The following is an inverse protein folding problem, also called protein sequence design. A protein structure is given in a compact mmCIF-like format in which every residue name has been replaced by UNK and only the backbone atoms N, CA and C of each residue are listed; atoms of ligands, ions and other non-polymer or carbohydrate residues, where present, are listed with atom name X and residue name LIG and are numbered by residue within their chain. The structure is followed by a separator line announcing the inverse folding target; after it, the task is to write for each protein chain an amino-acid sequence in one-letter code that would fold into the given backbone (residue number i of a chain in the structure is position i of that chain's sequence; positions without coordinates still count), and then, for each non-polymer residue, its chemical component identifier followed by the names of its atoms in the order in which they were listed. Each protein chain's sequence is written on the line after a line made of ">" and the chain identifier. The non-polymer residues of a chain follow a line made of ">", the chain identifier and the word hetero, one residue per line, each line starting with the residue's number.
data_IF_784085802424
#
_entry.id   IF_784085802424
#
_cell.length_a   1.000
_cell.length_b   1.000
_cell.length_c   1.000
_cell.angle_alpha   90.00
_cell.angle_beta   90.00
_cell.angle_gamma   90.00
#
_symmetry.space_group_name_H-M   'P 1'
#
loop_
_entity.id
_entity.type
_entity.pdbx_description
1 polymer ?
#
# COMPACT_ATOMS: atom_id res chain seq x y z
N UNK A 1 -30.66 9.22 42.00
CA UNK A 1 -30.17 7.74 40.93
C UNK A 1 -29.17 8.51 40.07
N UNK A 2 -27.86 8.25 40.13
CA UNK A 2 -26.67 8.10 39.50
C UNK A 2 -26.22 6.84 38.44
N UNK A 3 -26.23 7.15 37.82
CA UNK A 3 -25.88 6.16 36.33
C UNK A 3 -24.58 6.23 36.42
N UNK A 4 -24.26 5.23 37.17
CA UNK A 4 -22.75 4.60 36.39
C UNK A 4 -22.49 4.16 34.59
N UNK A 5 -21.75 4.98 34.22
CA UNK A 5 -21.34 3.88 32.90
C UNK A 5 -20.45 3.16 33.05
N UNK A 6 -20.34 1.96 33.14
CA UNK A 6 -19.50 0.98 33.07
C UNK A 6 -18.48 0.58 32.20
N UNK A 7 -17.68 0.42 32.73
CA UNK A 7 -16.15 -0.65 31.70
C UNK A 7 -16.30 -0.44 30.60
N UNK A 8 -15.96 0.12 29.75
CA UNK A 8 -15.82 -0.21 28.16
C UNK A 8 -15.02 -1.72 27.67
N UNK A 9 -16.14 -2.00 27.47
CA UNK A 9 -16.13 -3.50 27.28
C UNK A 9 -14.75 -3.37 26.41
N UNK A 10 -13.47 -4.67 25.99
CA UNK A 10 -13.22 -5.05 24.96
C UNK A 10 -13.66 -5.65 24.18
N UNK A 11 -14.50 -4.42 22.79
CA UNK A 11 -15.12 -5.19 21.68
C UNK A 11 -14.68 -6.55 21.47
N UNK A 12 -14.88 -7.98 21.74
CA UNK A 12 -15.15 -8.76 21.11
C UNK A 12 -15.38 -8.52 19.53
N UNK A 13 -15.32 -8.91 18.82
CA UNK A 13 -15.76 -8.88 17.34
C UNK A 13 -17.42 -9.50 16.74
N UNK A 14 -18.00 -8.64 16.69
CA UNK A 14 -19.22 -9.03 16.22
C UNK A 14 -20.37 -8.20 15.81
N UNK A 15 -19.91 -7.67 14.76
CA UNK A 15 -21.30 -7.09 13.65
C UNK A 15 -20.42 -5.70 13.20
N UNK A 16 -20.20 -5.65 11.66
CA UNK A 16 -20.07 -4.45 10.96
C UNK A 16 -18.51 -4.18 10.49
N UNK A 17 -18.06 -4.63 9.91
CA UNK A 17 -17.13 -3.66 8.86
C UNK A 17 -16.34 -2.91 8.60
N UNK A 18 -15.24 -3.09 9.74
CA UNK A 18 -13.53 -2.89 10.07
C UNK A 18 -13.43 -1.97 11.40
N UNK A 19 -12.61 -2.94 11.86
CA UNK A 19 -12.07 -2.14 13.16
C UNK A 19 -10.56 -1.75 12.78
N UNK A 20 -10.16 -0.60 12.96
CA UNK A 20 -8.73 -0.22 12.24
C UNK A 20 -7.89 -0.38 13.06
N UNK A 21 -6.80 -1.27 11.97
CA UNK A 21 -5.16 -0.90 12.28
C UNK A 21 -4.81 -1.06 10.43
N UNK A 22 -3.63 -0.58 10.21
CA UNK A 22 -3.15 -0.86 9.41
C UNK A 22 -3.23 -1.79 8.09
N UNK A 23 -4.32 -1.73 7.36
CA UNK A 23 -4.20 -2.85 6.26
C UNK A 23 -3.10 -3.95 5.76
N UNK A 24 -1.99 -4.27 5.83
CA UNK A 24 -0.82 -4.83 5.60
C UNK A 24 -1.13 -6.30 5.15
N UNK A 25 -1.02 -6.47 3.88
CA UNK A 25 -1.38 -8.11 3.43
C UNK A 25 0.23 -8.74 2.50
N UNK A 26 0.03 -9.69 2.52
CA UNK A 26 1.13 -10.68 2.05
C UNK A 26 0.98 -10.24 0.45
N UNK A 27 1.66 -9.89 -0.34
CA UNK A 27 1.85 -9.80 -2.04
C UNK A 27 2.61 -11.04 -2.45
N UNK A 28 2.63 -11.14 -4.13
CA UNK A 28 3.55 -11.81 -4.78
C UNK A 28 4.01 -11.03 -5.84
N UNK A 29 5.31 -10.15 -5.29
CA UNK A 29 6.46 -9.57 -6.22
C UNK A 29 6.51 -10.09 -7.55
N UNK A 30 6.90 -9.91 -8.95
CA UNK A 30 7.17 -10.27 -9.85
C UNK A 30 8.71 -10.43 -9.95
N UNK A 31 8.91 -11.39 -10.25
CA UNK A 31 10.38 -11.77 -10.87
C UNK A 31 11.23 -10.70 -11.56
N UNK A 32 12.51 -9.97 -11.42
CA UNK A 32 12.99 -9.04 -12.11
C UNK A 32 12.69 -7.74 -11.13
N UNK A 33 12.83 -7.71 -10.60
CA UNK A 33 12.41 -6.10 -9.28
C UNK A 33 13.49 -6.80 -7.80
N UNK A 34 13.91 -5.52 -7.80
CA UNK A 34 14.93 -5.17 -6.51
C UNK A 34 14.37 -3.99 -6.02
N UNK A 35 13.47 -3.90 -5.21
CA UNK A 35 12.33 -2.55 -4.51
C UNK A 35 12.46 -2.59 -2.88
N UNK A 36 13.44 -1.22 -2.50
CA UNK A 36 13.33 -0.92 -1.48
C UNK A 36 11.54 -0.35 -0.98
N UNK A 37 11.71 -0.67 0.57
CA UNK A 37 10.40 -0.38 1.65
C UNK A 37 9.80 1.76 0.83
N UNK A 38 8.59 1.53 0.79
CA UNK A 38 8.22 2.73 0.13
C UNK A 38 7.88 2.37 -1.39
N UNK A 39 8.46 2.03 -2.16
CA UNK A 39 8.36 1.94 -3.64
C UNK A 39 6.73 1.62 -3.80
N UNK A 40 5.89 2.05 -4.48
CA UNK A 40 4.64 2.24 -5.17
C UNK A 40 4.47 1.02 -5.93
N UNK A 41 4.09 0.06 -5.87
CA UNK A 41 3.69 -1.39 -6.82
C UNK A 41 1.83 -1.12 -7.48
N UNK A 42 2.17 -1.82 -8.64
CA UNK A 42 0.69 -1.95 -9.06
C UNK A 42 0.39 -3.21 -9.43
N UNK A 43 -0.51 -3.90 -9.53
CA UNK A 43 -0.87 -4.82 -9.77
C UNK A 43 -0.91 -5.14 -11.03
N UNK A 44 -0.32 -6.13 -11.53
CA UNK A 44 -0.36 -6.63 -13.16
C UNK A 44 -1.83 -7.19 -13.39
N UNK A 45 -2.47 -6.78 -14.23
CA UNK A 45 -4.09 -7.53 -14.25
C UNK A 45 -4.26 -9.18 -15.26
N UNK A 46 -2.71 -9.26 -15.66
CA UNK A 46 -3.07 -10.34 -16.22
C UNK A 46 -2.52 -11.69 -15.32
N UNK A 47 -1.65 -11.11 -14.67
CA UNK A 47 -1.02 -12.23 -14.13
C UNK A 47 -1.70 -11.82 -12.07
N UNK A 48 -2.25 -11.14 -11.64
CA UNK A 48 -2.27 -10.69 -10.64
C UNK A 48 -1.29 -10.49 -9.15
N UNK A 49 -0.05 -10.49 -9.81
CA UNK A 49 1.39 -9.86 -9.47
C UNK A 49 1.36 -8.80 -9.15
N UNK A 50 2.35 -8.32 -8.23
CA UNK A 50 2.78 -7.44 -8.53
C UNK A 50 4.22 -6.60 -8.72
N UNK A 51 4.34 -5.26 -9.18
CA UNK A 51 5.44 -4.74 -9.59
C UNK A 51 6.01 -3.34 -9.92
N UNK A 52 6.55 -2.84 -9.93
CA UNK A 52 7.17 -1.42 -9.52
C UNK A 52 6.37 -0.83 -10.78
N UNK A 53 5.15 0.36 -10.02
CA UNK A 53 4.17 1.18 -10.94
C UNK A 53 4.56 1.61 -11.50
N UNK A 54 4.73 1.83 -13.51
CA UNK A 54 5.58 2.80 -14.22
C UNK A 54 4.33 3.64 -15.06
N UNK A 55 4.25 4.65 -14.93
CA UNK A 55 3.42 5.44 -15.61
C UNK A 55 3.07 4.95 -17.48
N UNK A 56 4.65 4.12 -17.82
CA UNK A 56 3.94 4.32 -19.23
C UNK A 56 4.23 2.56 -19.29
N UNK A 57 3.20 1.92 -18.37
CA UNK A 57 3.22 0.21 -18.14
C UNK A 57 1.63 0.24 -19.37
N UNK A 58 1.70 -1.01 -19.28
CA UNK A 58 0.09 -1.23 -19.85
C UNK A 58 -0.43 -2.33 -19.55
N UNK A 59 -0.20 -3.30 -18.64
CA UNK A 59 -0.26 -4.47 -17.86
C UNK A 59 -0.88 -4.23 -16.85
N UNK A 60 -1.67 -3.26 -16.57
CA UNK A 60 -2.56 -2.31 -15.54
C UNK A 60 -1.48 -1.78 -14.01
N UNK A 61 -0.50 -2.43 -13.81
CA UNK A 61 0.24 -1.81 -13.08
C UNK A 61 0.60 -0.41 -12.95
N UNK A 62 0.07 0.66 -13.55
CA UNK A 62 -0.11 2.00 -13.85
C UNK A 62 -0.26 2.59 -12.86
N UNK A 63 -1.86 2.17 -12.18
CA UNK A 63 -2.28 2.68 -11.27
C UNK A 63 -1.77 1.59 -9.74
N UNK A 64 -0.89 3.02 -9.15
CA UNK A 64 -0.54 2.24 -7.70
C UNK A 64 -1.12 1.93 -6.71
N UNK A 65 -1.50 0.55 -6.16
CA UNK A 65 -2.18 0.00 -5.67
C UNK A 65 -2.19 0.02 -3.97
N UNK A 66 -0.68 -0.41 -3.79
CA UNK A 66 -0.18 -0.69 -2.51
C UNK A 66 1.21 -0.12 -2.27
N UNK A 67 1.49 0.16 -1.27
CA UNK A 67 2.91 0.75 -1.22
C UNK A 67 3.76 -0.15 -0.58
N UNK A 68 4.90 -0.69 -0.59
CA UNK A 68 5.84 -1.82 -0.51
C UNK A 68 6.19 -1.66 1.37
N UNK A 69 5.89 -2.65 1.89
CA UNK A 69 6.77 -2.32 3.52
C UNK A 69 7.58 -2.47 3.89
N UNK A 70 8.24 -3.63 3.31
CA UNK A 70 9.78 -3.95 3.60
C UNK A 70 11.08 -4.38 2.27
N UNK A 71 12.18 -4.12 2.46
CA UNK A 71 12.93 -4.24 0.98
C UNK A 71 13.04 -5.84 0.71
N UNK A 72 12.48 -5.68 -0.34
CA UNK A 72 12.47 -7.23 -0.90
C UNK A 72 13.19 -7.18 -2.43
N UNK A 73 13.90 -8.18 -2.75
CA UNK A 73 14.55 -8.81 -3.96
C UNK A 73 14.17 -10.00 -4.05
N UNK A 74 13.42 -9.92 -5.19
CA UNK A 74 12.87 -10.82 -6.28
C UNK A 74 13.52 -10.72 -7.46
N UNK A 75 15.01 -10.31 -7.48
CA UNK A 75 15.55 -10.47 -8.80
C UNK A 75 15.75 -11.86 -9.53
N UNK A 76 15.57 -13.26 -8.59
CA UNK A 76 16.15 -14.22 -9.02
C UNK A 76 14.66 -15.10 -9.32
N UNK A 77 13.50 -14.90 -8.74
CA UNK A 77 12.44 -15.75 -8.91
C UNK A 77 10.67 -14.37 -7.81
N UNK A 78 9.97 -14.92 -8.20
CA UNK A 78 8.77 -14.46 -7.67
C UNK A 78 8.33 -14.59 -6.33
N UNK A 79 8.25 -13.56 -5.57
CA UNK A 79 8.52 -13.28 -3.96
C UNK A 79 7.36 -13.36 -3.47
N UNK A 80 7.33 -13.27 -1.97
CA UNK A 80 5.89 -13.14 -1.35
C UNK A 80 6.80 -12.19 -0.27
N UNK A 81 6.38 -10.74 -0.07
CA UNK A 81 6.40 -9.47 0.55
C UNK A 81 5.20 -8.97 1.06
N UNK A 82 5.21 -8.10 2.11
CA UNK A 82 4.36 -7.60 2.71
C UNK A 82 4.16 -6.29 2.30
N UNK A 83 2.92 -5.28 1.42
CA UNK A 83 2.84 -4.48 1.35
C UNK A 83 1.66 -3.82 1.98
N UNK A 84 1.53 -2.13 2.22
CA UNK A 84 0.84 -1.71 3.01
C UNK A 84 -0.58 -1.51 1.67
N UNK A 85 -1.61 -1.93 2.22
CA UNK A 85 -2.68 -1.44 1.49
C UNK A 85 -3.23 -0.03 1.51
N UNK A 86 -3.53 0.34 2.94
CA UNK A 86 -4.02 1.55 3.58
C UNK A 86 -2.75 2.54 4.65
N UNK A 87 -3.15 3.66 4.46
CA UNK A 87 -2.22 4.35 5.94
C UNK A 87 -1.67 6.25 5.07
N UNK A 88 -0.57 6.67 5.66
CA UNK A 88 -0.06 7.46 5.64
C UNK A 88 0.89 7.81 6.17
N UNK A 89 1.80 8.18 4.67
CA UNK A 89 2.78 7.70 3.83
C UNK A 89 3.69 9.42 3.47
N UNK A 90 4.80 9.52 3.74
CA UNK A 90 5.77 10.70 3.21
C UNK A 90 6.08 10.74 1.65
N UNK A 91 5.75 11.94 1.17
CA UNK A 91 6.46 11.19 -0.67
C UNK A 91 7.84 11.14 -0.65
N UNK A 92 8.32 12.09 0.49
CA UNK A 92 9.99 12.28 0.41
C UNK A 92 10.75 10.62 0.78
N UNK A 93 9.98 9.94 1.56
CA UNK A 93 10.23 8.54 1.91
C UNK A 93 9.71 7.36 0.95
N UNK A 94 8.93 8.21 -0.01
CA UNK A 94 8.24 7.06 -1.26
C UNK A 94 9.07 7.04 -2.40
N UNK A 95 8.79 5.82 -3.26
CA UNK A 95 10.00 5.81 -4.22
C UNK A 95 8.80 5.53 -5.84
N UNK A 96 9.03 6.28 -6.43
CA UNK A 96 7.99 6.57 -7.26
C UNK A 96 8.84 5.57 -8.59
N UNK A 97 8.25 4.88 -9.31
CA UNK A 97 8.17 4.88 -10.84
C UNK A 97 8.53 5.37 -11.79
N UNK A 98 9.43 5.20 -12.72
CA UNK A 98 9.90 6.00 -14.04
C UNK A 98 8.35 6.59 -14.89
N UNK A 99 8.43 7.73 -14.55
CA UNK A 99 7.13 9.00 -15.16
C UNK A 99 6.23 9.01 -14.28
N UNK A 100 6.22 8.55 -12.84
CA UNK A 100 5.11 8.82 -11.68
C UNK A 100 5.42 9.98 -10.85
N UNK A 101 4.13 10.44 -10.36
CA UNK A 101 4.95 11.87 -10.21
C UNK A 101 3.63 11.64 -8.84
N UNK A 102 3.80 12.66 -7.62
CA UNK A 102 2.74 12.65 -6.58
C UNK A 102 1.45 13.31 -6.92
N UNK A 103 1.64 14.01 -7.94
CA UNK A 103 -0.15 14.83 -8.29
C UNK A 103 -0.52 13.16 -9.49
N UNK A 104 0.03 12.88 -10.25
CA UNK A 104 -0.49 11.68 -10.77
C UNK A 104 -1.45 10.34 -10.17
N UNK A 105 -0.43 9.98 -9.26
CA UNK A 105 -0.18 8.53 -8.39
C UNK A 105 -1.69 9.36 -7.23
N UNK A 106 -1.48 10.49 -6.56
CA UNK A 106 -2.29 10.98 -5.26
C UNK A 106 -3.76 10.45 -5.14
N UNK A 107 -4.48 10.53 -6.79
CA UNK A 107 -6.01 10.59 -6.89
C UNK A 107 -5.87 8.56 -6.87
N UNK A 108 -5.21 7.95 -7.40
CA UNK A 108 -5.37 6.83 -7.68
C UNK A 108 -5.21 6.18 -6.23
N UNK A 109 -4.25 7.00 -5.12
CA UNK A 109 -3.69 6.39 -4.08
C UNK A 109 -4.29 6.73 -3.04
N UNK A 110 -5.40 7.84 -3.11
CA UNK A 110 -6.70 8.32 -2.64
C UNK A 110 -7.63 7.15 -2.37
N UNK A 111 -8.13 6.96 -3.35
CA UNK A 111 -8.89 5.85 -3.65
C UNK A 111 -9.12 4.44 -2.92
N UNK A 112 -7.61 3.78 -2.99
CA UNK A 112 -7.14 2.79 -2.21
C UNK A 112 -6.53 3.39 -0.47
N UNK A 113 -6.67 4.38 -0.34
CA UNK A 113 -7.03 5.16 1.11
C UNK A 113 -5.19 5.08 1.31
N UNK A 114 -4.49 5.47 0.60
CA UNK A 114 -3.06 6.02 0.91
C UNK A 114 -2.98 7.24 1.22
N UNK A 115 -2.27 7.90 1.55
CA UNK A 115 -2.11 9.67 2.03
C UNK A 115 -0.80 9.50 1.88
N UNK A 116 -0.73 10.55 0.81
CA UNK A 116 0.65 11.19 0.86
C UNK A 116 0.84 12.57 1.46
N UNK A 117 1.63 12.73 2.28
CA UNK A 117 1.79 13.87 2.70
C UNK A 117 3.38 14.34 2.40
N UNK A 118 3.58 15.68 2.06
CA UNK A 118 4.72 16.51 1.82
C UNK A 118 5.05 16.82 3.45
N UNK A 119 6.10 16.09 3.58
CA UNK A 119 6.49 16.67 4.86
C UNK A 119 7.32 17.98 5.06
N UNK A 120 7.29 19.32 5.06
CA UNK A 120 7.53 20.72 5.00
C UNK A 120 8.67 20.12 6.40
N UNK A 121 9.90 21.00 5.51
CA UNK A 121 11.07 20.58 6.70
C UNK A 121 11.34 22.23 6.72
#
# INVERSE_FOLDING_TARGET
>A
MTAYFGNDGSVSADDGLVCGEVDSARITLASGQNLQRGALLGKITASGKYILSLSAANDGSQTPAVVLAEDCDASAADKVTVAYFRGRFDAGAMTFGTGQTVANTREALRDVGVFIHDSIR
#
